data_IF_317388065253
#
_entry.id   IF_317388065253
#
_cell.length_a   1.000
_cell.length_b   1.000
_cell.length_c   1.000
_cell.angle_alpha   90.00
_cell.angle_beta   90.00
_cell.angle_gamma   90.00
#
_symmetry.space_group_name_H-M   'P 1'
#
loop_
_entity.id
_entity.type
_entity.pdbx_description
1 polymer ?
#
# COMPACT_ATOMS: atom_id res chain seq x y z
N UNK A 1 69.95 -23.73 33.66
CA UNK A 1 69.18 -22.17 33.77
C UNK A 1 69.18 -21.36 32.74
N UNK A 2 69.91 -21.36 31.30
CA UNK A 2 69.62 -20.70 30.37
C UNK A 2 68.59 -21.19 28.98
N UNK A 3 68.52 -22.82 29.18
CA UNK A 3 67.37 -23.20 28.67
C UNK A 3 66.31 -22.90 29.29
N UNK A 4 66.36 -22.67 30.76
CA UNK A 4 64.73 -22.23 31.02
C UNK A 4 64.11 -21.12 31.07
N UNK A 5 65.43 -19.95 31.05
CA UNK A 5 65.53 -18.64 30.70
C UNK A 5 64.70 -18.18 29.38
N UNK A 6 65.21 -19.00 28.11
CA UNK A 6 65.12 -18.93 26.77
C UNK A 6 63.67 -19.95 26.17
N UNK A 7 63.08 -20.87 27.18
CA UNK A 7 61.64 -21.11 27.22
C UNK A 7 60.89 -20.69 27.59
N UNK A 8 61.05 -19.75 28.90
CA UNK A 8 60.46 -18.75 29.39
C UNK A 8 60.59 -17.53 28.50
N UNK A 9 61.39 -17.09 27.80
CA UNK A 9 61.52 -15.78 27.09
C UNK A 9 60.46 -16.13 25.57
N UNK A 10 60.14 -17.12 25.10
CA UNK A 10 60.07 -17.88 23.91
C UNK A 10 58.05 -17.95 24.42
N UNK A 11 58.49 -18.22 25.48
CA UNK A 11 56.40 -18.93 26.15
C UNK A 11 56.11 -17.44 26.20
N UNK A 12 56.97 -16.42 26.49
CA UNK A 12 56.08 -14.77 26.95
C UNK A 12 55.95 -14.26 26.01
N UNK A 13 56.51 -14.22 23.95
CA UNK A 13 56.55 -14.04 23.05
C UNK A 13 55.37 -14.32 22.31
N UNK A 14 55.40 -15.53 22.78
CA UNK A 14 53.84 -16.30 22.28
C UNK A 14 52.87 -15.86 22.93
N UNK A 15 52.77 -15.30 23.96
CA UNK A 15 51.34 -15.11 25.30
C UNK A 15 51.00 -13.49 24.33
N UNK A 16 52.30 -12.92 23.96
CA UNK A 16 52.17 -11.57 23.81
C UNK A 16 51.35 -12.13 22.37
N UNK A 17 51.59 -12.61 21.62
CA UNK A 17 51.60 -12.69 19.65
C UNK A 17 49.98 -12.95 20.12
N UNK A 18 49.53 -14.23 20.85
CA UNK A 18 47.69 -14.60 21.14
C UNK A 18 47.05 -13.36 22.00
N UNK A 19 47.91 -12.94 23.16
CA UNK A 19 46.86 -11.34 23.29
C UNK A 19 46.80 -10.52 22.30
N UNK A 20 47.75 -10.06 21.55
CA UNK A 20 47.04 -9.35 20.49
C UNK A 20 46.61 -9.67 18.92
N UNK A 21 45.90 -11.32 18.82
CA UNK A 21 45.56 -11.61 18.17
C UNK A 21 44.13 -11.81 18.56
N UNK A 22 44.07 -11.82 19.78
CA UNK A 22 42.65 -11.75 20.64
C UNK A 22 42.02 -10.61 20.93
N UNK A 23 42.69 -9.52 20.88
CA UNK A 23 42.48 -8.26 20.78
C UNK A 23 41.96 -7.60 19.51
N UNK A 24 42.98 -8.08 18.67
CA UNK A 24 42.54 -7.96 17.52
C UNK A 24 41.01 -8.53 16.60
N UNK A 25 40.53 -10.18 17.18
CA UNK A 25 39.61 -10.61 17.02
C UNK A 25 38.39 -10.25 17.95
N UNK A 26 38.40 -9.55 18.93
CA UNK A 26 37.60 -8.83 19.91
C UNK A 26 37.41 -7.37 19.05
N UNK A 27 37.87 -6.49 18.61
CA UNK A 27 37.58 -5.05 18.04
C UNK A 27 36.65 -6.15 16.89
N UNK A 28 37.17 -6.82 15.91
CA UNK A 28 36.58 -7.34 14.79
C UNK A 28 35.20 -7.49 15.51
N UNK A 29 34.99 -8.54 16.35
CA UNK A 29 33.70 -8.76 16.59
C UNK A 29 32.90 -8.07 17.04
N UNK A 30 33.28 -6.51 17.61
CA UNK A 30 32.69 -5.50 17.95
C UNK A 30 31.92 -4.58 16.93
N UNK A 31 32.94 -4.83 16.07
CA UNK A 31 32.57 -3.83 14.53
C UNK A 31 31.30 -4.43 14.18
N UNK A 32 31.34 -6.43 13.68
CA UNK A 32 30.30 -7.22 13.33
C UNK A 32 28.27 -6.84 14.10
N UNK A 33 29.36 -7.08 15.54
CA UNK A 33 28.18 -6.39 16.00
C UNK A 33 27.35 -5.17 15.99
N UNK A 34 27.97 -4.14 16.02
CA UNK A 34 27.89 -2.93 15.13
C UNK A 34 26.73 -3.06 14.13
N UNK A 35 27.33 -3.16 13.20
CA UNK A 35 26.78 -3.36 11.65
C UNK A 35 25.45 -4.42 11.88
N UNK A 36 25.73 -5.76 13.00
CA UNK A 36 24.17 -6.59 12.73
C UNK A 36 23.38 -5.28 13.38
N UNK A 37 23.81 -4.61 14.06
CA UNK A 37 22.57 -3.79 15.17
C UNK A 37 21.93 -2.71 13.83
N UNK A 38 22.86 -2.79 13.59
CA UNK A 38 22.58 -1.18 12.20
C UNK A 38 21.37 -1.84 11.10
N UNK A 39 21.71 -3.17 11.09
CA UNK A 39 20.82 -3.84 9.83
C UNK A 39 19.66 -4.40 10.31
N UNK A 40 19.55 -4.49 11.36
CA UNK A 40 18.35 -4.89 12.16
C UNK A 40 17.29 -3.47 12.55
N UNK A 41 18.06 -2.85 12.53
CA UNK A 41 16.98 -1.52 12.35
C UNK A 41 16.90 -1.31 11.03
N UNK A 42 17.96 -1.27 9.82
CA UNK A 42 17.23 -0.96 8.95
C UNK A 42 16.27 -2.18 8.13
N UNK A 43 15.93 -3.46 9.04
CA UNK A 43 15.04 -4.20 8.10
C UNK A 43 13.68 -4.35 9.04
N UNK A 44 13.96 -4.02 10.61
CA UNK A 44 12.57 -3.46 11.09
C UNK A 44 11.91 -2.07 10.42
N UNK A 45 12.74 -0.79 9.65
CA UNK A 45 12.15 0.19 9.53
C UNK A 45 11.58 -0.39 7.47
N UNK A 46 12.33 -0.84 7.14
CA UNK A 46 11.93 -1.73 5.89
C UNK A 46 10.43 -2.47 5.68
N UNK A 47 10.49 -3.20 6.96
CA UNK A 47 9.22 -3.84 7.67
C UNK A 47 7.99 -2.91 7.64
N UNK A 48 8.95 -2.15 8.48
CA UNK A 48 6.99 -0.96 8.46
C UNK A 48 6.84 -0.31 7.20
N UNK A 49 7.73 0.36 6.81
CA UNK A 49 7.54 0.84 5.19
C UNK A 49 6.55 -0.14 4.38
N UNK A 50 7.09 -1.49 4.34
CA UNK A 50 6.24 -2.30 3.75
C UNK A 50 4.64 -2.35 3.94
N UNK A 51 4.70 -2.50 5.48
CA UNK A 51 3.27 -3.00 6.26
C UNK A 51 2.61 -1.78 5.82
N UNK A 52 3.48 -0.49 5.55
CA UNK A 52 2.80 0.81 4.97
C UNK A 52 2.01 0.73 3.50
N UNK A 53 2.93 0.91 2.80
CA UNK A 53 2.55 0.19 1.41
C UNK A 53 1.38 -0.76 0.98
N UNK A 54 1.69 -1.23 1.57
CA UNK A 54 0.57 -2.50 1.52
C UNK A 54 -0.92 -2.43 2.38
N UNK A 55 -0.97 -1.68 3.40
CA UNK A 55 -2.27 -0.43 3.54
C UNK A 55 -3.12 0.52 2.65
N UNK A 56 -1.70 1.23 1.98
CA UNK A 56 -2.27 2.03 1.22
C UNK A 56 -2.51 1.66 -0.30
N UNK A 57 -2.21 0.05 -0.67
CA UNK A 57 -2.55 -0.81 -1.66
C UNK A 57 -3.76 -1.11 -1.58
N UNK A 58 -3.82 -1.57 -0.41
CA UNK A 58 -5.44 -2.48 -0.25
C UNK A 58 -7.06 -1.05 -0.20
N UNK A 59 -5.91 0.46 0.62
CA UNK A 59 -7.53 1.13 0.40
C UNK A 59 -7.35 2.23 -0.82
N UNK A 60 -6.27 1.53 -1.55
CA UNK A 60 -6.59 2.47 -3.39
C UNK A 60 -7.28 1.37 -4.01
N UNK A 61 -7.17 0.04 -3.88
CA UNK A 61 -7.87 -0.89 -4.59
C UNK A 61 -9.32 -1.21 -4.30
N UNK A 62 -10.03 -0.83 -2.47
CA UNK A 62 -10.93 -0.29 -2.16
C UNK A 62 -11.68 1.00 -3.27
N UNK A 63 -11.43 1.67 -3.08
CA UNK A 63 -11.38 2.64 -3.82
C UNK A 63 -12.10 2.74 -5.13
N UNK A 64 -10.89 1.57 -6.00
CA UNK A 64 -11.15 1.88 -7.38
C UNK A 64 -12.13 0.84 -7.20
N UNK A 65 -12.37 -0.47 -6.55
CA UNK A 65 -13.53 -1.10 -6.86
C UNK A 65 -15.15 -0.44 -6.41
N UNK A 66 -14.99 1.01 -5.34
CA UNK A 66 -16.29 1.45 -5.09
C UNK A 66 -16.43 2.53 -6.31
N UNK A 67 -15.14 3.19 -7.13
CA UNK A 67 -15.57 3.35 -8.28
C UNK A 67 -16.09 3.03 -9.28
N UNK A 68 -15.24 2.16 -9.66
CA UNK A 68 -15.98 0.92 -10.94
C UNK A 68 -17.68 0.82 -10.69
N UNK A 69 -18.04 0.24 -9.23
CA UNK A 69 -19.52 0.29 -9.27
C UNK A 69 -20.41 1.52 -9.25
N UNK A 70 -19.71 2.65 -8.95
CA UNK A 70 -20.21 3.77 -9.27
C UNK A 70 -20.10 4.27 -11.46
N UNK A 71 -19.29 3.98 -11.35
CA UNK A 71 -19.42 3.94 -12.98
C UNK A 71 -20.08 3.01 -13.51
N UNK A 72 -20.68 2.03 -13.38
CA UNK A 72 -21.33 1.11 -14.03
C UNK A 72 -22.90 1.67 -13.69
N UNK A 73 -23.31 2.12 -12.40
CA UNK A 73 -24.33 2.24 -11.65
C UNK A 73 -24.91 4.01 -12.71
N UNK A 74 -24.02 4.92 -12.86
CA UNK A 74 -23.86 5.58 -13.93
C UNK A 74 -24.42 5.75 -15.35
N UNK A 75 -23.45 4.55 -15.65
CA UNK A 75 -23.65 3.91 -17.44
C UNK A 75 -25.19 3.60 -17.34
N UNK A 76 -25.75 2.88 -16.35
CA UNK A 76 -26.99 2.35 -16.48
C UNK A 76 -28.16 3.27 -16.19
N UNK A 77 -27.83 4.15 -15.25
CA UNK A 77 -28.79 5.00 -15.56
C UNK A 77 -29.11 6.24 -16.54
N UNK A 78 -28.14 6.60 -16.93
CA UNK A 78 -27.34 6.90 -18.16
C UNK A 78 -28.24 6.24 -19.65
N UNK A 79 -27.92 4.94 -19.46
CA UNK A 79 -28.87 4.26 -20.20
C UNK A 79 -30.16 3.93 -20.56
N UNK A 80 -31.07 4.07 -19.32
CA UNK A 80 -32.33 3.97 -18.93
C UNK A 80 -33.00 5.62 -19.19
N UNK A 81 -32.16 6.76 -19.17
CA UNK A 81 -32.40 7.39 -19.67
C UNK A 81 -32.46 7.79 -21.00
N UNK A 82 -31.52 7.39 -21.50
CA UNK A 82 -31.65 8.07 -23.34
C UNK A 82 -32.69 7.04 -24.26
N UNK A 83 -32.92 5.26 -23.56
CA UNK A 83 -34.10 4.78 -23.40
C UNK A 83 -35.37 5.61 -23.40
N UNK A 84 -35.67 6.04 -22.45
CA UNK A 84 -36.69 7.30 -22.24
C UNK A 84 -37.09 8.18 -23.13
N UNK A 85 -36.24 8.76 -23.75
CA UNK A 85 -35.87 10.31 -24.04
C UNK A 85 -36.27 9.18 -26.08
N UNK A 86 -35.80 8.58 -26.28
CA UNK A 86 -35.75 7.74 -27.40
C UNK A 86 -37.61 7.67 -27.67
N UNK A 87 -38.21 6.68 -26.49
CA UNK A 87 -39.44 6.42 -26.67
C UNK A 87 -40.46 7.83 -26.66
N UNK A 88 -39.75 8.73 -26.10
CA UNK A 88 -40.93 10.25 -25.69
C UNK A 88 -40.67 10.40 -27.03
N UNK A 89 -39.37 10.72 -27.82
CA UNK A 89 -39.10 11.22 -29.28
C UNK A 89 -40.18 10.44 -30.53
N UNK A 90 -39.88 9.21 -30.16
CA UNK A 90 -41.54 8.11 -31.30
C UNK A 90 -42.43 8.20 -30.85
N UNK A 91 -43.08 8.73 -29.71
CA UNK A 91 -44.83 9.39 -29.36
C UNK A 91 -44.66 10.63 -29.96
N UNK A 92 -43.65 11.44 -29.46
CA UNK A 92 -44.30 12.87 -30.23
C UNK A 92 -44.19 12.28 -31.52
N UNK A 93 -43.26 11.69 -32.73
CA UNK A 93 -43.25 11.72 -34.54
C UNK A 93 -44.61 10.88 -34.45
N UNK A 94 -45.38 9.98 -33.71
CA UNK A 94 -46.00 8.93 -34.03
C UNK A 94 -47.56 9.87 -33.34
N UNK A 95 -47.63 11.03 -32.59
CA UNK A 95 -48.79 11.29 -31.77
C UNK A 95 -49.52 10.84 -31.42
N UNK A 96 -49.33 9.48 -30.53
CA UNK A 96 -49.69 8.63 -29.81
C UNK A 96 -49.01 8.61 -28.20
N UNK A 97 -49.47 9.05 -27.43
CA UNK A 97 -49.31 9.28 -25.85
C UNK A 97 -49.17 7.76 -25.38
N UNK A 98 -50.42 7.01 -25.77
CA UNK A 98 -50.44 5.71 -25.07
C UNK A 98 -49.36 5.03 -25.46
N UNK A 99 -48.55 5.06 -26.26
CA UNK A 99 -46.73 4.22 -26.17
C UNK A 99 -45.93 4.66 -25.58
N UNK A 100 -46.14 5.91 -24.12
CA UNK A 100 -45.30 6.06 -23.18
C UNK A 100 -45.25 4.73 -22.48
N UNK A 101 -43.87 3.94 -21.95
CA UNK A 101 -44.26 3.46 -21.29
C UNK A 101 -43.82 3.77 -19.72
N UNK A 102 -44.74 3.40 -18.70
CA UNK A 102 -44.77 3.95 -17.59
C UNK A 102 -43.84 3.99 -16.86
N UNK A 103 -42.36 2.77 -17.07
CA UNK A 103 -41.14 2.86 -16.58
C UNK A 103 -40.50 4.24 -16.99
N UNK A 104 -40.52 5.09 -18.26
CA UNK A 104 -40.37 5.90 -18.79
C UNK A 104 -40.42 6.92 -18.09
N UNK A 105 -41.56 7.20 -17.32
CA UNK A 105 -41.87 8.11 -16.23
C UNK A 105 -41.61 7.91 -14.81
N UNK A 106 -40.94 7.20 -14.32
CA UNK A 106 -40.82 6.93 -13.61
C UNK A 106 -39.15 7.01 -12.74
N UNK A 107 -38.51 6.57 -13.71
CA UNK A 107 -37.07 7.01 -13.61
C UNK A 107 -36.49 8.23 -12.53
N UNK A 108 -36.00 8.01 -11.88
CA UNK A 108 -35.86 8.78 -10.51
C UNK A 108 -34.01 8.86 -10.45
N UNK A 109 -33.26 9.41 -10.97
CA UNK A 109 -31.69 9.23 -11.30
C UNK A 109 -31.76 9.59 -9.97
N UNK A 110 -30.61 8.60 -8.95
CA UNK A 110 -29.81 9.04 -7.52
C UNK A 110 -28.58 9.61 -7.64
N UNK A 111 -28.42 10.78 -7.69
CA UNK A 111 -27.48 11.27 -8.07
C UNK A 111 -26.70 12.03 -6.40
N UNK A 112 -27.47 11.27 -5.21
CA UNK A 112 -27.04 11.88 -4.12
C UNK A 112 -26.45 10.85 -3.00
N UNK A 113 -26.16 9.93 -3.73
CA UNK A 113 -24.82 8.72 -3.15
C UNK A 113 -24.25 9.76 -2.56
N UNK A 114 -23.98 9.36 -1.06
CA UNK A 114 -22.50 9.82 -0.19
C UNK A 114 -21.45 9.01 -0.63
N UNK A 115 -21.42 7.90 -1.65
CA UNK A 115 -20.48 7.37 -2.30
C UNK A 115 -19.85 8.27 -3.58
N UNK A 116 -20.50 8.60 -4.02
CA UNK A 116 -20.45 10.08 -5.59
C UNK A 116 -20.07 10.98 -4.68
N UNK A 117 -20.92 11.62 -4.02
CA UNK A 117 -20.15 12.33 -3.36
C UNK A 117 -18.38 12.30 -2.28
N UNK A 118 -17.99 11.32 -1.83
CA UNK A 118 -17.08 11.27 -1.01
C UNK A 118 -15.89 10.80 -2.14
N UNK A 119 -16.00 10.31 -2.89
CA UNK A 119 -15.15 9.88 -4.66
C UNK A 119 -14.84 11.27 -4.95
N UNK A 120 -15.58 12.32 -5.41
CA UNK A 120 -15.37 13.43 -5.93
C UNK A 120 -15.16 14.94 -5.13
N UNK A 121 -15.10 14.14 -4.12
CA UNK A 121 -14.77 15.47 -2.66
C UNK A 121 -13.01 14.34 -2.62
N UNK A 122 -12.87 13.84 -3.00
CA UNK A 122 -11.73 13.15 -2.28
C UNK A 122 -11.03 13.05 -1.50
N UNK A 123 -12.37 12.69 -0.38
CA UNK A 123 -12.19 13.10 1.15
C UNK A 123 -11.20 12.94 1.92
N UNK A 124 -10.56 14.22 2.31
CA UNK A 124 -9.77 14.60 3.09
C UNK A 124 -9.70 14.76 4.62
N UNK A 125 -10.37 13.82 4.73
CA UNK A 125 -10.79 13.15 6.34
C UNK A 125 -9.68 11.94 6.83
N UNK A 126 -8.14 12.12 7.07
CA UNK A 126 -7.40 11.45 7.81
C UNK A 126 -7.51 12.51 8.91
N UNK A 127 -8.34 12.19 10.24
CA UNK A 127 -7.95 12.80 11.56
C UNK A 127 -7.55 11.50 12.49
#
# INVERSE_FOLDING_TARGET
VDKLRAQAAEQAELVRAQETELNSKKEQLEGLRQEEQKLEKQKAESVKKLENLNTNLQDTQLNISQAKALITQLQEQTRQLNDAISSCDTVIESGDVSQIPDTALRIKPDFRDPLMRAIVNGDSNKQ
#
